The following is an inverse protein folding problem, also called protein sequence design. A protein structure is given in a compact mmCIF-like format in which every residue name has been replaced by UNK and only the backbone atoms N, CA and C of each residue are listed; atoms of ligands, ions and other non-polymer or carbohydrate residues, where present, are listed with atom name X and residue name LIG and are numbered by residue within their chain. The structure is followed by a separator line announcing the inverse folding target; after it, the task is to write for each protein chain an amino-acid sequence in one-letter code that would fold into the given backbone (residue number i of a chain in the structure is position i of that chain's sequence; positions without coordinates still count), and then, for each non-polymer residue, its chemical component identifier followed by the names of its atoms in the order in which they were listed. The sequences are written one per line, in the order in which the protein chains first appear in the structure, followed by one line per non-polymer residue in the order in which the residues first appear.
data_IF_270050224162
#
_entry.id   IF_270050224162
#
_cell.length_a   1.000
_cell.length_b   1.000
_cell.length_c   1.000
_cell.angle_alpha   90.00
_cell.angle_beta   90.00
_cell.angle_gamma   90.00
#
_symmetry.space_group_name_H-M   'P 1'
#
loop_
_entity.id
_entity.type
_entity.pdbx_description
1 polymer ?
#
# COMPACT_ATOMS: atom_id res chain seq x y z
N UNK A 1 -12.89 30.32 -1.60
CA UNK A 1 -11.94 29.36 -0.58
C UNK A 1 -10.49 29.25 -1.69
N UNK A 2 -9.71 29.34 -1.53
CA UNK A 2 -8.42 29.15 -2.21
C UNK A 2 -8.53 27.60 -2.53
N UNK A 3 -8.35 27.42 -4.37
CA UNK A 3 -8.15 25.87 -4.14
C UNK A 3 -7.04 25.34 -4.20
N UNK A 4 -7.18 24.48 -2.94
CA UNK A 4 -6.42 23.48 -2.41
C UNK A 4 -5.58 23.10 -3.66
N UNK A 5 -4.52 23.19 -4.11
CA UNK A 5 -3.51 22.22 -4.45
C UNK A 5 -3.31 21.24 -4.36
N UNK A 6 -3.93 20.26 -4.89
CA UNK A 6 -4.25 18.72 -4.72
C UNK A 6 -2.60 18.11 -5.06
N UNK A 7 -1.72 17.32 -3.70
CA UNK A 7 -0.50 17.26 -4.59
C UNK A 7 -0.71 16.16 -5.57
N UNK A 8 -0.10 16.47 -6.63
CA UNK A 8 0.47 15.61 -7.28
C UNK A 8 0.37 13.94 -7.44
N UNK A 9 -0.07 12.98 -7.38
CA UNK A 9 -0.28 11.77 -7.16
C UNK A 9 0.89 11.01 -7.73
N UNK A 10 1.58 10.43 -6.88
CA UNK A 10 3.02 9.62 -7.22
C UNK A 10 2.80 7.91 -7.62
N UNK A 11 3.19 7.41 -8.89
CA UNK A 11 3.71 5.82 -8.84
C UNK A 11 4.68 5.69 -8.76
N UNK A 12 4.80 4.13 -8.94
CA UNK A 12 6.06 3.16 -8.72
C UNK A 12 5.74 2.35 -9.91
N UNK A 13 5.96 2.95 -11.46
CA UNK A 13 6.06 2.14 -12.35
C UNK A 13 6.15 0.72 -12.36
N UNK A 14 7.23 0.58 -11.53
CA UNK A 14 7.94 -1.23 -11.33
C UNK A 14 6.49 -2.28 -10.47
N UNK A 15 6.45 -1.00 -9.35
CA UNK A 15 4.79 -2.12 -8.65
C UNK A 15 3.61 -1.84 -9.75
N UNK A 16 2.92 -0.97 -10.90
CA UNK A 16 2.45 -1.02 -11.24
C UNK A 16 2.26 -2.26 -12.41
N UNK A 17 3.20 -2.26 -13.10
CA UNK A 17 3.73 -3.30 -14.12
C UNK A 17 3.23 -4.77 -13.58
N UNK A 18 4.06 -5.09 -12.10
CA UNK A 18 3.64 -6.29 -11.42
C UNK A 18 2.50 -6.34 -10.93
N UNK A 19 1.56 -5.06 -10.56
CA UNK A 19 -0.22 -5.75 -10.03
C UNK A 19 -0.56 -5.67 -11.24
N UNK A 20 -0.43 -5.36 -12.78
CA UNK A 20 -1.18 -5.64 -13.64
C UNK A 20 -0.73 -7.12 -14.43
N UNK A 21 0.50 -7.52 -14.30
CA UNK A 21 0.79 -8.91 -14.87
C UNK A 21 0.20 -10.38 -13.03
N UNK A 22 -0.08 -9.83 -12.14
CA UNK A 22 -0.61 -10.90 -11.66
C UNK A 22 -2.21 -10.57 -11.34
N UNK A 23 -2.78 -9.37 -12.10
CA UNK A 23 -4.15 -9.58 -11.74
C UNK A 23 -4.88 -10.01 -13.50
N UNK A 24 -3.75 -9.81 -14.77
CA UNK A 24 -4.07 -10.73 -15.66
C UNK A 24 -3.47 -11.75 -15.49
N UNK A 25 -3.19 -12.76 -14.57
CA UNK A 25 -2.75 -13.91 -14.20
C UNK A 25 -4.22 -14.64 -12.92
N UNK A 26 -4.81 -13.57 -13.19
CA UNK A 26 -6.32 -14.07 -12.25
C UNK A 26 -5.50 -13.94 -10.53
N UNK A 27 -4.56 -13.30 -9.90
CA UNK A 27 -4.38 -12.89 -8.45
C UNK A 27 -4.92 -12.27 -8.09
N UNK A 28 -5.41 -12.48 -6.80
CA UNK A 28 -6.24 -11.10 -5.93
C UNK A 28 -5.39 -10.13 -5.17
N UNK A 29 -5.11 -9.18 -5.62
CA UNK A 29 -4.17 -7.81 -5.36
C UNK A 29 -4.75 -7.11 -4.34
N UNK A 30 -4.08 -6.98 -3.50
CA UNK A 30 -4.60 -5.73 -2.10
C UNK A 30 -3.58 -4.84 -2.18
N UNK A 31 -4.25 -3.73 -1.94
CA UNK A 31 -2.65 -2.65 -1.17
C UNK A 31 -3.77 -1.96 -0.16
N UNK A 32 -2.53 -1.86 0.77
CA UNK A 32 -2.91 -0.98 2.14
C UNK A 32 -1.78 0.01 2.09
N UNK A 33 -2.60 1.19 3.02
CA UNK A 33 -2.16 2.69 3.12
C UNK A 33 -2.45 3.48 4.09
N UNK A 34 -1.11 4.11 4.87
CA UNK A 34 -1.64 5.10 5.74
C UNK A 34 -2.15 6.24 5.54
N UNK A 35 -2.66 6.38 4.07
CA UNK A 35 -3.44 7.77 3.55
C UNK A 35 -5.03 7.15 3.71
N UNK A 36 -5.69 8.34 3.96
CA UNK A 36 -7.34 8.11 4.59
C UNK A 36 -8.07 7.40 3.22
N UNK A 37 -8.87 6.55 3.56
CA UNK A 37 -9.25 5.65 2.64
C UNK A 37 -9.67 5.96 0.86
N UNK A 38 -9.87 7.06 1.02
CA UNK A 38 -10.58 8.06 0.12
C UNK A 38 -9.32 8.50 -1.03
N UNK A 39 -7.75 9.02 -0.13
CA UNK A 39 -6.74 9.62 -1.15
C UNK A 39 -6.16 7.94 -1.67
N UNK A 40 -6.43 7.34 -0.89
CA UNK A 40 -6.01 5.37 -1.00
C UNK A 40 -6.52 5.26 -2.51
N UNK A 41 -7.50 4.89 -2.33
CA UNK A 41 -8.60 4.54 -3.05
C UNK A 41 -8.22 5.92 -4.86
N UNK A 42 -7.90 6.42 -4.64
CA UNK A 42 -7.73 7.45 -6.17
C UNK A 42 -6.29 7.15 -6.40
N UNK A 43 -5.24 6.70 -5.35
CA UNK A 43 -3.83 6.25 -5.93
C UNK A 43 -3.73 4.69 -6.04
N UNK A 44 -4.95 4.09 -6.00
CA UNK A 44 -4.86 2.75 -6.15
C UNK A 44 -5.02 2.35 -7.62
N UNK A 45 -6.01 3.66 -8.28
CA UNK A 45 -6.73 3.64 -9.35
C UNK A 45 -5.36 3.25 -10.66
N UNK A 46 -4.26 4.62 -10.00
CA UNK A 46 -3.07 4.85 -11.22
C UNK A 46 -2.55 2.65 -11.06
N UNK A 47 -3.01 1.54 -10.27
CA UNK A 47 -2.64 0.63 -10.68
C UNK A 47 -3.54 -0.61 -11.26
N UNK A 48 -4.57 -0.14 -11.45
CA UNK A 48 -5.65 -0.75 -11.92
C UNK A 48 -6.25 -1.48 -10.42
N UNK A 49 -6.10 -1.43 -9.23
CA UNK A 49 -6.93 -1.80 -8.37
C UNK A 49 -8.33 -1.89 -8.31
N UNK A 50 -9.15 -2.86 -7.97
CA UNK A 50 -10.79 -2.55 -7.61
C UNK A 50 -10.56 -1.94 -6.09
N UNK A 51 -11.78 -0.98 -6.18
CA UNK A 51 -11.60 0.16 -4.82
C UNK A 51 -12.26 -1.28 -3.35
N UNK A 52 -12.61 -2.21 -3.52
CA UNK A 52 -13.01 -3.05 -2.58
C UNK A 52 -11.74 -4.00 -2.12
N UNK A 53 -10.39 -4.00 -3.20
CA UNK A 53 -8.81 -3.94 -2.89
C UNK A 53 -8.10 -3.54 -2.19
N UNK A 54 -8.68 -2.00 -1.73
CA UNK A 54 -7.43 -1.13 -1.26
C UNK A 54 -8.20 -0.99 0.73
N UNK A 55 -7.27 -1.03 1.40
CA UNK A 55 -7.34 -0.92 2.63
C UNK A 55 -6.67 0.85 2.97
N UNK A 56 -7.25 1.47 3.17
CA UNK A 56 -6.62 2.87 3.42
C UNK A 56 -7.33 2.99 5.12
N UNK A 57 -6.73 3.88 5.51
CA UNK A 57 -7.00 5.07 7.10
C UNK A 57 -8.73 5.02 7.07
N UNK A 58 -9.28 4.64 7.87
CA UNK A 58 -10.59 5.01 7.71
C UNK A 58 -10.95 5.76 9.39
N UNK A 59 -11.62 6.63 9.06
CA UNK A 59 -12.16 7.44 10.41
C UNK A 59 -13.89 7.46 10.11
N UNK A 60 -14.30 7.03 11.60
CA UNK A 60 -15.60 7.16 12.19
C UNK A 60 -16.45 8.44 11.73
N UNK A 61 -17.71 8.17 11.14
CA UNK A 61 -18.32 9.24 10.46
C UNK A 61 -19.56 9.25 11.78
N UNK A 62 -19.72 11.13 12.34
CA UNK A 62 -20.57 11.26 13.60
C UNK A 62 -21.31 12.38 12.71
N UNK A 63 -22.94 12.34 12.45
CA UNK A 63 -23.47 13.30 11.96
C UNK A 63 -23.17 14.09 10.61
N UNK A 64 -22.62 13.15 9.75
CA UNK A 64 -22.17 13.06 8.60
C UNK A 64 -20.94 14.25 8.50
N UNK A 65 -20.04 14.20 9.80
CA UNK A 65 -18.62 14.47 10.01
C UNK A 65 -17.98 13.25 9.89
N UNK A 66 -16.13 13.43 9.44
CA UNK A 66 -15.21 12.97 9.81
C UNK A 66 -14.91 13.11 10.81
N UNK A 67 -14.19 11.97 12.22
CA UNK A 67 -14.22 12.13 13.31
C UNK A 67 -12.70 11.95 13.53
N UNK A 68 -11.79 12.44 14.59
CA UNK A 68 -10.67 11.58 14.62
C UNK A 68 -10.49 10.29 14.86
N UNK A 69 -11.63 9.83 15.46
CA UNK A 69 -11.83 8.49 15.71
C UNK A 69 -11.41 7.37 14.56
N UNK A 70 -10.04 6.77 14.63
CA UNK A 70 -10.06 5.64 13.46
C UNK A 70 -11.09 4.06 13.35
N UNK A 71 -11.31 3.71 12.42
CA UNK A 71 -11.98 1.95 12.61
C UNK A 71 -11.06 1.25 12.21
N UNK A 72 -11.26 0.27 12.68
CA UNK A 72 -10.24 -1.12 12.76
C UNK A 72 -10.64 -1.59 11.90
N UNK A 73 -9.63 -2.73 10.54
CA UNK A 73 -8.13 -2.60 11.14
C UNK A 73 -7.15 -1.37 10.61
N UNK A 74 -6.34 -0.81 11.78
CA UNK A 74 -5.57 0.38 11.51
C UNK A 74 -4.91 -0.40 10.17
N UNK A 75 -4.56 0.43 8.70
CA UNK A 75 -3.41 -0.44 7.69
C UNK A 75 -2.35 -0.14 8.45
N UNK A 76 -1.48 -0.24 9.61
CA UNK A 76 -0.28 0.09 10.31
C UNK A 76 0.11 -0.63 11.17
N UNK A 77 1.24 -1.35 10.80
CA UNK A 77 1.98 -2.61 11.96
C UNK A 77 1.12 -3.80 12.09
N UNK A 78 0.54 -4.23 13.56
CA UNK A 78 -0.07 -5.23 13.58
C UNK A 78 -1.66 -5.02 12.81
N UNK A 79 -2.15 -3.53 12.92
CA UNK A 79 -3.58 -3.87 11.82
C UNK A 79 -3.45 -4.31 10.34
N UNK A 80 -2.44 -4.23 9.38
CA UNK A 80 -1.94 -5.01 8.45
C UNK A 80 -2.51 -6.91 8.57
N UNK A 81 -1.96 -6.89 9.12
CA UNK A 81 -1.78 -8.71 9.68
C UNK A 81 -3.26 -8.72 10.18
N UNK A 82 -3.86 -7.81 10.54
CA UNK A 82 -5.95 -8.24 11.50
C UNK A 82 -6.39 -8.01 10.07
N UNK A 83 -6.13 -6.94 9.06
CA UNK A 83 -6.93 -6.54 7.99
C UNK A 83 -6.42 -7.45 6.92
N UNK A 84 -5.66 -8.37 6.69
CA UNK A 84 -5.54 -9.56 5.91
C UNK A 84 -6.17 -11.10 6.65
N UNK A 85 -6.42 -11.34 8.06
CA UNK A 85 -7.14 -12.20 8.63
C UNK A 85 -8.80 -11.46 8.63
N UNK A 86 -9.29 -10.55 8.65
CA UNK A 86 -10.59 -10.12 8.89
C UNK A 86 -11.43 -10.10 6.93
N UNK A 87 -10.66 -9.28 6.72
CA UNK A 87 -10.82 -9.31 4.89
C UNK A 87 -10.27 -10.22 4.01
N UNK A 88 -9.65 -10.49 4.40
CA UNK A 88 -8.62 -11.42 3.26
C UNK A 88 -9.13 -13.26 3.12
N UNK A 89 -8.60 -13.37 4.69
CA UNK A 89 -8.85 -14.46 5.05
C UNK A 89 -8.10 -15.62 5.03
N UNK A 90 -6.91 -15.66 4.86
CA UNK A 90 -5.82 -16.30 3.86
C UNK A 90 -4.61 -15.33 3.94
N UNK A 91 -3.66 -16.13 3.99
CA UNK A 91 -1.91 -15.48 4.14
C UNK A 91 -1.67 -15.44 2.95
N UNK A 92 -1.01 -14.36 2.11
CA UNK A 92 -0.94 -13.67 0.92
C UNK A 92 0.51 -14.74 0.66
N UNK A 93 0.50 -14.71 -1.06
CA UNK A 93 1.46 -16.15 -1.62
C UNK A 93 2.81 -15.23 -1.93
N UNK A 94 2.54 -13.51 -1.77
CA UNK A 94 3.21 -12.82 -2.38
C UNK A 94 2.55 -11.65 -1.50
N UNK A 95 3.86 -11.20 -0.66
CA UNK A 95 3.78 -9.47 0.19
C UNK A 95 4.76 -8.46 -0.04
N UNK A 96 4.72 -7.14 -0.09
CA UNK A 96 5.56 -6.40 -0.83
C UNK A 96 5.16 -5.62 0.46
N UNK A 97 6.65 -5.03 0.83
CA UNK A 97 6.46 -3.88 1.80
C UNK A 97 8.02 -3.19 2.37
N UNK A 98 7.59 -2.27 2.97
CA UNK A 98 9.26 -1.32 3.90
C UNK A 98 8.87 -1.62 5.14
N UNK A 99 10.06 -1.23 5.78
CA UNK A 99 10.35 -1.61 7.05
C UNK A 99 9.26 -1.66 8.23
N UNK A 100 8.83 -0.84 7.98
CA UNK A 100 7.63 -0.09 9.10
C UNK A 100 6.00 -1.20 9.04
N UNK A 101 6.19 -1.93 7.56
CA UNK A 101 5.21 -2.80 7.48
C UNK A 101 5.80 -4.54 7.26
N UNK A 102 6.92 -4.58 8.39
CA UNK A 102 6.40 -6.10 9.11
C UNK A 102 5.98 -6.72 9.45
N UNK A 103 5.23 -6.59 10.09
CA UNK A 103 3.79 -7.10 10.58
C UNK A 103 2.89 -7.64 9.09
N UNK A 104 2.92 -7.10 8.12
CA UNK A 104 2.49 -7.76 6.87
C UNK A 104 3.24 -8.35 6.77
N UNK A 105 4.39 -8.56 6.39
CA UNK A 105 5.19 -9.32 5.55
C UNK A 105 6.04 -10.88 6.73
N UNK A 106 5.48 -10.82 7.75
CA UNK A 106 5.31 -11.92 8.68
C UNK A 106 4.06 -12.49 8.70
N UNK A 107 3.13 -11.84 7.86
CA UNK A 107 1.87 -12.99 8.05
C UNK A 107 1.79 -14.34 7.46
N UNK A 108 3.09 -15.07 7.35
CA UNK A 108 3.20 -16.21 6.32
C UNK A 108 3.26 -17.56 7.32
N UNK A 109 3.02 -18.36 7.10
CA UNK A 109 3.16 -19.76 7.82
C UNK A 109 4.68 -20.44 6.79
N UNK A 110 5.21 -19.47 6.28
CA UNK A 110 6.32 -20.36 5.81
C UNK A 110 6.69 -20.53 4.11
N UNK A 111 5.45 -20.61 3.41
CA UNK A 111 5.68 -21.25 2.45
C UNK A 111 5.31 -19.53 1.03
N UNK A 112 5.72 -18.44 1.44
CA UNK A 112 5.05 -17.30 0.29
C UNK A 112 6.16 -16.38 0.37
N UNK A 113 6.34 -16.01 -0.95
CA UNK A 113 7.28 -14.79 -1.17
C UNK A 113 7.38 -13.53 -0.36
N UNK A 114 8.28 -12.51 0.26
CA UNK A 114 8.28 -11.97 0.90
C UNK A 114 9.47 -11.10 0.52
N UNK A 115 9.22 -9.50 0.30
CA UNK A 115 9.95 -8.22 -0.30
C UNK A 115 10.04 -7.48 0.25
N UNK A 116 10.90 -7.20 0.79
CA UNK A 116 11.43 -6.31 1.75
C UNK A 116 11.87 -5.00 1.12
N UNK A 117 11.41 -3.65 1.02
CA UNK A 117 11.76 -2.58 0.16
C UNK A 117 12.86 -1.47 0.98
N UNK A 118 13.75 -2.26 1.03
CA UNK A 118 14.97 -1.11 1.75
C UNK A 118 16.33 -1.18 1.32
N UNK A 119 17.32 -0.64 1.46
CA UNK A 119 19.03 -0.23 1.25
C UNK A 119 19.80 -1.70 1.57
N UNK A 120 19.79 -1.52 0.70
CA UNK A 120 20.77 -3.61 0.70
C UNK A 120 21.99 -3.53 1.72
N UNK A 121 22.10 -2.59 2.23
CA UNK A 121 23.32 -2.92 3.38
C UNK A 121 22.42 -2.36 4.42
N UNK A 122 22.36 -2.25 5.64
CA UNK A 122 21.43 -2.14 6.96
C UNK A 122 20.88 -3.17 7.96
N UNK A 123 20.76 -2.60 8.90
CA UNK A 123 19.48 -3.55 10.18
C UNK A 123 18.26 -4.40 9.37
N UNK A 124 17.58 -3.95 8.74
CA UNK A 124 16.60 -4.44 8.04
C UNK A 124 16.58 -5.07 7.12
N UNK A 125 17.74 -5.16 6.27
CA UNK A 125 18.00 -5.85 4.93
C UNK A 125 18.79 -6.99 6.06
N UNK A 126 19.30 -6.94 6.65
CA UNK A 126 20.28 -8.33 7.59
C UNK A 126 19.13 -8.99 8.10
N UNK A 127 18.28 -8.28 8.55
CA UNK A 127 16.94 -9.32 9.39
C UNK A 127 16.00 -9.85 8.83
N UNK A 128 15.46 -9.50 7.02
CA UNK A 128 15.15 -9.90 6.15
C UNK A 128 15.70 -11.08 5.34
N UNK A 129 17.09 -10.82 5.21
CA UNK A 129 17.52 -12.14 4.97
C UNK A 129 18.07 -12.96 6.02
N UNK A 130 17.98 -12.97 6.60
CA UNK A 130 18.02 -14.00 8.15
C UNK A 130 16.45 -14.82 8.06
N UNK A 131 15.59 -14.03 7.35
CA UNK A 131 14.00 -14.64 7.50
C UNK A 131 13.86 -15.54 6.27
N UNK A 132 15.21 -15.31 5.26
CA UNK A 132 14.36 -15.68 3.98
C UNK A 132 13.55 -15.22 3.44
N UNK A 133 13.68 -13.42 3.34
CA UNK A 133 12.94 -12.49 2.67
C UNK A 133 13.94 -12.07 1.18
N UNK A 134 13.50 -11.60 0.41
CA UNK A 134 14.34 -10.49 -0.96
C UNK A 134 14.31 -9.31 -0.20
N UNK A 135 15.29 -8.81 -0.85
CA UNK A 135 16.04 -7.25 0.00
C UNK A 135 15.66 -6.64 -1.77
N UNK A 136 14.89 -5.68 -1.82
CA UNK A 136 14.72 -5.02 -3.46
C UNK A 136 15.06 -3.27 -2.43
N UNK A 137 16.09 -2.52 -3.25
CA UNK A 137 16.31 -1.63 -3.06
C UNK A 137 14.87 -0.59 -3.26
N UNK A 138 14.64 0.48 -2.73
CA UNK A 138 13.14 1.47 -2.87
C UNK A 138 13.50 1.56 -4.70
N UNK A 139 12.28 1.52 -5.05
CA UNK A 139 12.03 2.54 -6.23
C UNK A 139 11.59 3.93 -6.14
N UNK A 140 11.84 4.50 -7.19
CA UNK A 140 11.68 5.94 -7.47
C UNK A 140 10.36 6.13 -7.58
N UNK A 141 9.60 6.86 -7.58
CA UNK A 141 7.77 7.46 -7.79
C UNK A 141 7.86 8.32 -8.91
N UNK A 142 7.55 8.14 -9.67
CA UNK A 142 7.22 9.05 -10.86
C UNK A 142 6.18 9.88 -10.44
N UNK A 143 5.56 10.83 -11.15
CA UNK A 143 4.30 11.82 -11.44
C UNK A 143 3.78 10.73 -12.82
N UNK A 144 2.66 10.56 -12.20
CA UNK A 144 1.25 10.36 -13.55
C UNK A 144 1.19 10.61 -14.91
N UNK A 145 2.06 10.40 -15.79
CA UNK A 145 1.67 11.10 -16.64
C UNK A 145 0.61 12.06 -17.85
N UNK A 146 -0.42 10.89 -17.17
CA UNK A 146 -1.53 11.58 -17.61
C UNK A 146 -2.69 12.33 -16.85
N UNK A 147 -1.91 12.79 -14.82
CA UNK A 147 -2.41 13.87 -14.55
C UNK A 147 -2.41 14.88 -15.00
N UNK A 148 -3.31 15.44 -15.44
CA UNK A 148 -3.29 17.38 -15.66
C UNK A 148 -2.72 18.28 -14.47
N UNK A 149 -1.60 18.91 -14.98
CA UNK A 149 -1.16 19.76 -14.57
C UNK A 149 -1.76 20.52 -13.74
N UNK A 150 -1.23 20.53 -12.20
CA UNK A 150 -2.40 21.70 -11.27
C UNK A 150 -1.93 22.91 -12.23
N UNK A 151 -3.12 23.52 -11.70
CA UNK A 151 -3.19 25.10 -12.45
C UNK A 151 -2.83 26.19 -11.66
N UNK A 152 -1.67 26.31 -12.38
CA UNK A 152 -0.44 27.24 -11.85
C UNK A 152 -1.09 28.63 -11.34
N UNK A 153 -1.19 28.57 -9.24
CA UNK A 153 -1.45 29.79 -8.72
C UNK A 153 -0.95 30.58 -9.18
N UNK A 154 -1.54 31.87 -9.22
CA UNK A 154 -0.90 33.26 -9.61
C UNK A 154 0.13 33.57 -8.51
#
# INVERSE_FOLDING_TARGET
APAESRPALRMVPEMKDLAQKLLERGFDVWAFSLSGQHAALEAAKLYGLHPTRVVGLRNKILNGALTAETLNPVPEGYGQAEAVALLIGRNPVLAVGKPQDAALLDTDDGDGLRVLLAAKDGPDAAAARAKGWVVQPPFSPVRDPQQPDAPNAP
#
